data_IF_010629486661
#
_entry.id   IF_010629486661
#
_cell.length_a   1.000
_cell.length_b   1.000
_cell.length_c   1.000
_cell.angle_alpha   90.00
_cell.angle_beta   90.00
_cell.angle_gamma   90.00
#
_symmetry.space_group_name_H-M   'P 1'
#
loop_
_entity.id
_entity.type
_entity.pdbx_description
1 polymer ?
#
# COMPACT_ATOMS: atom_id res chain seq x y z
N UNK A 1 14.90 -7.96 14.27
CA UNK A 1 15.30 -8.40 15.40
C UNK A 1 16.44 -9.22 14.85
N UNK A 2 16.58 -10.74 14.21
CA UNK A 2 17.72 -11.29 13.63
C UNK A 2 18.87 -10.35 13.27
N UNK A 3 18.68 -9.88 12.37
CA UNK A 3 19.54 -8.60 11.72
C UNK A 3 20.04 -7.28 12.13
N UNK A 4 19.58 -7.20 13.25
CA UNK A 4 20.12 -5.85 14.33
C UNK A 4 19.00 -5.07 14.49
N UNK A 5 17.88 -4.79 13.31
CA UNK A 5 17.03 -4.06 13.01
C UNK A 5 16.03 -3.54 14.61
N UNK A 6 16.06 -2.27 14.51
CA UNK A 6 14.61 -1.82 16.00
C UNK A 6 13.88 -1.52 15.20
N UNK A 7 12.76 -2.38 16.04
CA UNK A 7 11.26 -1.38 15.29
C UNK A 7 10.61 -0.50 16.26
N UNK A 8 10.13 0.49 16.02
CA UNK A 8 9.38 2.07 16.51
C UNK A 8 8.26 1.86 16.50
N UNK A 9 7.10 1.13 17.11
CA UNK A 9 5.80 0.72 16.58
C UNK A 9 5.07 1.83 17.44
N UNK A 10 3.99 2.38 16.78
CA UNK A 10 3.07 3.37 17.35
C UNK A 10 3.99 4.51 17.39
N UNK A 11 4.77 4.75 16.33
CA UNK A 11 5.64 6.17 16.36
C UNK A 11 5.35 6.56 15.00
N UNK A 12 4.78 7.70 14.57
CA UNK A 12 4.52 9.00 13.72
C UNK A 12 5.41 9.67 13.47
N UNK A 13 6.16 10.07 12.48
CA UNK A 13 7.62 10.90 11.62
C UNK A 13 6.61 12.06 11.34
N UNK A 14 6.71 13.29 12.53
CA UNK A 14 6.07 14.34 12.07
C UNK A 14 6.70 15.47 11.77
N UNK A 15 7.85 15.43 11.54
CA UNK A 15 8.93 16.62 10.84
C UNK A 15 10.20 16.34 10.75
N UNK A 16 10.55 16.60 9.63
CA UNK A 16 12.07 15.79 8.69
C UNK A 16 12.66 17.81 8.46
N UNK A 17 13.83 17.83 9.46
CA UNK A 17 14.95 18.69 8.90
C UNK A 17 16.05 18.08 8.57
N UNK A 18 16.81 18.53 7.55
CA UNK A 18 18.27 18.77 6.93
C UNK A 18 19.08 19.06 8.02
N UNK A 19 19.96 18.42 8.23
CA UNK A 19 20.98 18.93 8.93
C UNK A 19 22.49 19.29 7.90
N UNK A 20 23.17 19.99 9.20
CA UNK A 20 24.62 19.79 7.86
C UNK A 20 25.10 18.33 7.63
N UNK A 21 25.20 17.50 8.56
CA UNK A 21 25.48 16.25 8.08
C UNK A 21 24.78 14.93 8.13
N UNK A 22 23.35 15.27 7.85
CA UNK A 22 22.38 14.33 7.99
C UNK A 22 21.05 14.66 8.26
N UNK A 23 19.72 14.08 8.84
CA UNK A 23 18.75 14.88 9.15
C UNK A 23 18.24 14.51 10.78
N UNK A 24 17.16 15.41 11.21
CA UNK A 24 17.04 15.22 12.48
C UNK A 24 15.07 15.11 12.06
N UNK A 25 14.76 13.92 12.69
CA UNK A 25 13.75 13.39 12.17
C UNK A 25 12.88 13.45 13.62
N UNK A 26 11.82 14.21 14.05
CA UNK A 26 10.80 13.91 14.92
C UNK A 26 9.74 13.37 14.72
N UNK A 27 9.95 12.67 15.56
CA UNK A 27 8.34 11.79 16.26
C UNK A 27 7.88 11.56 17.02
N UNK A 28 6.42 11.34 17.20
CA UNK A 28 5.46 11.21 18.10
C UNK A 28 4.95 9.96 18.57
N UNK A 29 5.06 9.40 19.97
CA UNK A 29 4.57 8.25 20.33
C UNK A 29 3.01 7.80 20.44
N UNK A 30 2.53 7.52 19.67
CA UNK A 30 1.27 7.95 19.84
C UNK A 30 0.32 7.19 20.82
N UNK A 31 1.25 5.54 21.94
CA UNK A 31 0.61 4.94 23.06
C UNK A 31 1.07 5.83 23.88
N UNK A 32 2.39 6.65 24.33
CA UNK A 32 2.59 7.42 25.50
C UNK A 32 2.27 8.81 25.39
N UNK A 33 2.00 9.10 24.03
CA UNK A 33 2.13 10.62 23.94
C UNK A 33 3.50 11.49 24.08
N UNK A 34 4.64 11.21 23.91
CA UNK A 34 5.70 11.48 23.88
C UNK A 34 6.35 11.76 22.73
N UNK A 35 6.88 13.22 22.23
CA UNK A 35 8.05 13.67 21.31
C UNK A 35 9.15 13.38 21.86
N UNK A 36 9.82 12.74 20.39
CA UNK A 36 11.58 12.08 20.39
C UNK A 36 11.90 13.20 19.21
N UNK A 37 13.63 13.46 19.15
CA UNK A 37 14.19 13.86 18.29
C UNK A 37 14.70 12.51 17.67
N UNK A 38 15.25 12.26 16.90
CA UNK A 38 16.07 11.35 16.19
C UNK A 38 16.99 11.75 14.83
N UNK A 39 18.32 11.73 15.26
CA UNK A 39 19.66 12.14 13.94
C UNK A 39 19.94 11.32 13.75
N UNK A 40 19.54 11.44 12.38
CA UNK A 40 20.27 9.91 11.27
C UNK A 40 20.86 10.98 9.96
N UNK A 41 21.64 9.94 9.28
CA UNK A 41 22.67 10.32 8.06
C UNK A 41 21.71 10.00 6.73
N UNK A 42 21.08 8.74 6.79
CA UNK A 42 20.32 8.16 5.76
C UNK A 42 18.37 7.96 6.27
N UNK A 43 17.24 8.91 5.04
CA UNK A 43 16.37 8.17 5.30
C UNK A 43 15.93 7.45 4.27
N UNK A 44 15.19 6.57 4.30
CA UNK A 44 14.57 5.60 3.59
C UNK A 44 12.91 5.67 3.71
N UNK A 45 12.39 6.64 2.39
CA UNK A 45 10.76 6.85 2.55
C UNK A 45 10.47 5.49 2.56
N UNK A 46 9.72 4.53 2.77
CA UNK A 46 9.13 3.77 2.80
C UNK A 46 7.23 3.68 3.10
N UNK A 47 6.93 4.98 2.90
CA UNK A 47 5.86 5.25 3.99
C UNK A 47 4.52 5.14 3.44
N UNK A 48 4.27 4.39 2.57
CA UNK A 48 3.43 4.04 1.27
C UNK A 48 2.37 5.17 0.25
N UNK A 49 1.24 5.11 1.06
CA UNK A 49 0.43 6.28 0.69
C UNK A 49 0.38 7.72 1.28
N UNK A 50 1.78 7.60 2.40
CA UNK A 50 2.49 9.32 3.29
C UNK A 50 3.45 9.05 2.52
N UNK A 51 4.18 8.66 1.34
CA UNK A 51 5.77 8.79 0.78
C UNK A 51 5.81 10.23 0.46
N UNK A 52 4.70 11.32 -0.16
CA UNK A 52 4.74 11.78 -0.68
C UNK A 52 4.68 13.37 0.72
N UNK A 53 4.22 13.19 1.51
CA UNK A 53 4.23 13.71 2.74
C UNK A 53 5.52 13.94 3.47
N UNK A 54 6.30 12.43 3.06
CA UNK A 54 7.43 12.48 4.27
C UNK A 54 8.50 13.33 2.85
N UNK A 55 8.76 13.27 1.74
CA UNK A 55 9.24 13.77 0.87
C UNK A 55 9.44 14.83 0.60
N UNK A 56 7.94 15.14 0.57
CA UNK A 56 8.05 16.67 -0.03
C UNK A 56 8.10 17.91 1.28
N UNK A 57 8.62 17.06 2.73
CA UNK A 57 9.27 18.04 3.49
C UNK A 57 10.52 18.64 3.51
N UNK A 58 11.64 17.77 2.40
CA UNK A 58 12.77 17.39 2.39
C UNK A 58 13.17 18.63 0.98
N UNK A 59 12.42 17.20 -0.11
CA UNK A 59 12.28 17.45 -1.25
C UNK A 59 11.78 18.72 -2.07
N UNK A 60 12.08 19.45 -2.82
CA UNK A 60 11.83 20.46 -4.29
C UNK A 60 11.35 19.75 -5.21
N UNK A 61 11.69 18.53 -5.32
CA UNK A 61 11.14 17.46 -6.61
C UNK A 61 9.76 16.63 -5.63
N UNK A 62 8.86 17.35 -5.81
CA UNK A 62 7.18 17.06 -4.99
C UNK A 62 6.91 15.90 -5.69
N UNK A 63 6.45 14.83 -4.79
CA UNK A 63 5.91 13.81 -5.25
C UNK A 63 4.30 13.93 -5.06
N UNK A 64 3.74 13.07 -5.71
CA UNK A 64 2.05 13.26 -5.32
C UNK A 64 1.51 11.35 -5.53
N UNK A 65 1.27 11.51 -4.10
CA UNK A 65 0.52 9.71 -4.25
C UNK A 65 -0.83 9.93 -3.96
N UNK A 66 -1.67 9.55 -5.31
CA UNK A 66 -3.22 9.54 -4.78
C UNK A 66 -3.14 7.81 -4.19
N UNK A 67 -4.38 7.94 -2.84
CA UNK A 67 -4.46 6.95 -2.09
C UNK A 67 -5.50 5.85 -3.61
N UNK A 68 -5.39 4.88 -3.49
CA UNK A 68 -6.12 4.21 -4.71
C UNK A 68 -7.06 2.66 -3.75
N UNK A 69 -8.02 2.95 -3.20
CA UNK A 69 -8.75 2.41 -2.63
C UNK A 69 -8.80 0.68 -2.92
N UNK A 70 -8.71 -0.02 -2.51
CA UNK A 70 -9.51 -1.52 -2.97
C UNK A 70 -10.51 -2.07 -2.20
N UNK A 71 -11.74 -2.35 -2.02
CA UNK A 71 -12.36 -3.23 -1.44
C UNK A 71 -12.31 -4.74 -1.51
N UNK A 72 -12.40 -5.43 -0.78
CA UNK A 72 -12.69 -7.27 -1.20
C UNK A 72 -13.59 -7.84 -0.04
N UNK A 73 -14.26 -8.90 -0.49
CA UNK A 73 -15.14 -9.74 0.19
C UNK A 73 -14.29 -11.33 -0.07
N UNK A 74 -14.29 -11.75 1.53
CA UNK A 74 -13.53 -12.99 1.55
C UNK A 74 -14.91 -13.60 2.36
N UNK A 75 -14.71 -14.76 1.58
CA UNK A 75 -15.94 -16.14 1.72
C UNK A 75 -14.83 -17.01 2.48
N UNK A 76 -16.32 -17.74 3.07
CA UNK A 76 -16.19 -19.06 3.60
C UNK A 76 -15.51 -19.92 2.68
N UNK A 77 -14.83 -20.71 3.89
CA UNK A 77 -14.26 -22.15 3.17
C UNK A 77 -14.69 -23.18 2.14
N UNK A 78 -15.96 -23.15 2.88
CA UNK A 78 -16.68 -24.19 2.21
C UNK A 78 -17.11 -23.83 0.66
N UNK A 79 -16.85 -22.80 0.02
CA UNK A 79 -16.90 -22.06 -1.24
C UNK A 79 -15.33 -22.01 -1.93
N UNK A 80 -14.35 -22.58 -0.97
CA UNK A 80 -13.08 -21.85 -1.32
C UNK A 80 -12.69 -22.89 -2.62
N UNK A 81 -12.94 -23.75 -3.09
CA UNK A 81 -12.51 -24.56 -4.25
C UNK A 81 -13.72 -24.27 -5.58
N UNK A 82 -14.38 -23.33 -5.12
CA UNK A 82 -15.19 -22.99 -6.46
C UNK A 82 -14.41 -22.54 -7.72
N UNK A 83 -13.48 -21.76 -7.75
CA UNK A 83 -11.78 -21.40 -9.05
C UNK A 83 -10.91 -22.54 -8.44
N UNK A 84 -10.15 -22.67 -9.28
CA UNK A 84 -8.89 -23.65 -9.12
C UNK A 84 -7.90 -22.71 -9.33
N UNK A 85 -7.88 -21.35 -10.13
CA UNK A 85 -7.04 -20.57 -10.39
C UNK A 85 -7.65 -18.85 -10.00
N UNK A 86 -6.50 -17.81 -10.08
CA UNK A 86 -7.50 -16.08 -9.74
C UNK A 86 -8.10 -16.33 -11.16
N UNK A 87 -9.26 -16.10 -11.55
CA UNK A 87 -9.55 -15.36 -12.71
C UNK A 87 -9.76 -14.16 -12.36
N UNK A 88 -9.08 -13.56 -14.08
CA UNK A 88 -9.07 -11.96 -14.52
C UNK A 88 -10.03 -11.53 -15.22
N UNK A 89 -10.80 -10.63 -15.48
CA UNK A 89 -10.93 -9.77 -16.58
C UNK A 89 -10.10 -9.71 -17.49
N UNK A 90 -10.09 -8.90 -18.91
CA UNK A 90 -9.65 -8.29 -19.56
C UNK A 90 -8.81 -7.28 -18.77
N UNK A 91 -7.87 -6.85 -18.94
CA UNK A 91 -7.11 -5.51 -18.17
C UNK A 91 -8.04 -4.31 -18.88
N UNK A 92 -8.28 -3.17 -18.07
CA UNK A 92 -8.77 -1.85 -19.11
C UNK A 92 -7.67 -0.73 -18.20
N UNK A 93 -8.60 0.84 -18.43
CA UNK A 93 -7.38 1.38 -18.37
C UNK A 93 -7.43 1.56 -16.39
N UNK A 94 -8.25 1.40 -15.83
CA UNK A 94 -8.55 0.82 -14.36
C UNK A 94 -7.78 -0.58 -14.00
N UNK A 95 -7.31 -1.22 -14.52
CA UNK A 95 -6.04 -2.44 -13.96
C UNK A 95 -7.03 -3.41 -14.07
N UNK A 96 -6.76 -4.02 -13.36
CA UNK A 96 -7.09 -6.17 -14.01
C UNK A 96 -8.55 -6.04 -13.50
N UNK A 97 -9.20 -5.16 -13.09
CA UNK A 97 -10.45 -5.40 -12.85
C UNK A 97 -10.71 -6.56 -11.41
N UNK A 98 -12.76 -6.67 -11.32
CA UNK A 98 -12.52 -7.05 -9.91
C UNK A 98 -11.98 -8.96 -10.04
N UNK A 99 -11.43 -9.14 -9.45
CA UNK A 99 -11.00 -11.20 -9.25
C UNK A 99 -11.70 -11.97 -8.13
N UNK A 100 -11.21 -13.20 -9.00
CA UNK A 100 -12.00 -14.55 -8.36
C UNK A 100 -11.18 -15.06 -7.76
N UNK A 101 -10.71 -15.27 -6.84
CA UNK A 101 -9.08 -16.10 -6.28
C UNK A 101 -9.48 -17.39 -4.73
N UNK A 102 -9.35 -18.45 -4.88
CA UNK A 102 -8.86 -18.79 -4.39
C UNK A 102 -7.47 -18.64 -3.49
N UNK A 103 -8.02 -18.40 -1.91
CA UNK A 103 -6.94 -18.65 -1.07
C UNK A 103 -6.13 -19.87 -0.75
N UNK A 104 -4.87 -19.53 -0.16
CA UNK A 104 -3.80 -20.73 0.44
C UNK A 104 -4.01 -21.41 1.51
N UNK A 105 -5.06 -20.59 2.33
CA UNK A 105 -6.04 -21.38 3.49
C UNK A 105 -7.46 -21.47 3.01
N UNK A 106 -7.72 -22.06 2.36
CA UNK A 106 -9.10 -22.43 1.62
C UNK A 106 -10.01 -21.25 1.50
N UNK A 107 -9.96 -19.94 1.52
CA UNK A 107 -10.81 -18.90 1.09
C UNK A 107 -11.33 -18.69 -0.12
N UNK A 108 -12.37 -18.23 -0.27
CA UNK A 108 -12.23 -17.25 -1.68
C UNK A 108 -12.20 -15.61 -1.05
N UNK A 109 -11.82 -15.58 -2.04
CA UNK A 109 -11.72 -13.99 -2.40
C UNK A 109 -12.22 -13.23 -4.08
N UNK A 110 -12.55 -12.13 -2.95
CA UNK A 110 -13.70 -11.59 -4.35
C UNK A 110 -13.19 -10.01 -4.28
N UNK A 111 -12.26 -9.35 -5.53
CA UNK A 111 -11.91 -8.32 -5.24
C UNK A 111 -11.02 -7.76 -6.42
N UNK A 112 -9.87 -6.99 -5.87
CA UNK A 112 -10.46 -5.66 -5.39
C UNK A 112 -11.29 -4.99 -6.52
N UNK A 113 -12.30 -3.53 -5.76
CA UNK A 113 -12.54 -2.39 -6.26
C UNK A 113 -10.97 -1.11 -6.74
N UNK A 114 -11.12 -0.40 -7.13
CA UNK A 114 -9.95 0.47 -7.74
C UNK A 114 -11.03 2.06 -7.92
N UNK A 115 -10.96 2.30 -6.73
CA UNK A 115 -11.20 3.79 -6.52
C UNK A 115 -9.97 4.80 -5.74
N UNK A 116 -10.21 5.80 -6.63
CA UNK A 116 -9.06 6.93 -5.93
C UNK A 116 -10.01 7.34 -4.47
N UNK A 117 -9.83 8.08 -3.45
CA UNK A 117 -9.61 8.47 -2.02
C UNK A 117 -8.91 9.30 -1.52
N UNK A 118 -9.26 10.47 -1.36
CA UNK A 118 -8.46 11.89 -0.65
C UNK A 118 -7.95 11.31 0.92
N UNK A 119 -9.13 10.77 1.66
CA UNK A 119 -8.15 10.50 2.62
C UNK A 119 -7.66 9.01 3.08
N UNK A 120 -6.27 9.42 3.02
CA UNK A 120 -5.54 8.09 3.13
C UNK A 120 -5.45 7.37 3.91
N UNK A 121 -6.50 7.46 5.18
CA UNK A 121 -6.98 6.57 6.19
C UNK A 121 -8.07 5.90 6.01
N UNK A 122 -8.63 5.91 5.32
CA UNK A 122 -10.02 5.33 4.20
C UNK A 122 -10.05 3.79 4.36
N UNK A 123 -9.88 3.24 5.26
CA UNK A 123 -9.48 1.77 5.01
C UNK A 123 -10.88 0.70 5.45
N UNK A 124 -12.34 1.95 5.52
CA UNK A 124 -13.44 1.26 5.43
C UNK A 124 -13.70 0.54 4.15
N UNK A 125 -14.67 -0.50 3.77
CA UNK A 125 -15.57 -0.90 3.25
C UNK A 125 -17.13 -0.18 3.29
N UNK A 126 -17.40 0.15 1.17
CA UNK A 126 -18.73 0.73 1.26
C UNK A 126 -19.59 0.03 0.57
N UNK A 127 -21.35 0.55 0.65
CA UNK A 127 -22.09 -0.11 0.08
C UNK A 127 -21.76 -0.20 -1.72
N UNK A 128 -21.66 0.68 -1.65
CA UNK A 128 -21.09 0.67 -3.23
C UNK A 128 -19.99 0.13 -3.94
N UNK A 129 -18.97 0.00 -3.25
CA UNK A 129 -17.97 -0.29 -3.78
C UNK A 129 -17.66 -2.47 -3.03
N UNK A 130 -18.80 -2.78 -2.35
CA UNK A 130 -19.33 -4.17 -2.52
C UNK A 130 -20.46 -4.23 -3.43
N UNK A 131 -21.20 -3.61 -3.26
CA UNK A 131 -22.09 -4.20 -4.68
C UNK A 131 -21.38 -3.64 -6.30
N UNK A 132 -20.03 -3.08 -6.85
CA UNK A 132 -19.82 -2.91 -7.48
C UNK A 132 -19.00 -4.48 -7.52
N UNK A 133 -18.03 -4.87 -6.29
CA UNK A 133 -17.38 -6.29 -6.28
C UNK A 133 -18.60 -7.17 -7.15
N UNK A 134 -19.57 -7.87 -6.42
CA UNK A 134 -20.68 -7.96 -6.28
C UNK A 134 -21.53 -8.32 -8.02
N UNK A 135 -21.77 -7.09 -8.62
CA UNK A 135 -22.26 -6.98 -10.10
C UNK A 135 -20.95 -7.59 -11.05
N UNK A 136 -19.23 -6.74 -10.96
CA UNK A 136 -18.58 -7.12 -11.74
C UNK A 136 -18.12 -8.42 -12.20
N UNK A 137 -18.12 -9.05 -10.46
CA UNK A 137 -17.24 -10.58 -10.36
C UNK A 137 -18.38 -11.38 -11.32
N UNK A 138 -19.59 -11.02 -11.27
CA UNK A 138 -20.30 -12.09 -11.93
C UNK A 138 -19.95 -12.04 -13.50
N UNK A 139 -19.29 -11.25 -14.14
CA UNK A 139 -18.65 -11.22 -15.82
C UNK A 139 -17.66 -12.13 -15.90
N UNK A 140 -16.60 -12.32 -14.63
CA UNK A 140 -16.39 -13.37 -15.20
C UNK A 140 -16.30 -14.63 -14.63
N UNK A 141 -17.06 -14.86 -13.63
CA UNK A 141 -17.60 -16.09 -13.23
C UNK A 141 -19.07 -16.00 -12.70
N UNK A 142 -19.98 -16.80 -13.42
CA UNK A 142 -21.05 -17.12 -13.07
C UNK A 142 -21.09 -17.49 -11.53
N UNK A 143 -22.41 -16.91 -10.96
CA UNK A 143 -22.90 -17.67 -9.88
C UNK A 143 -22.02 -17.33 -8.75
N UNK A 144 -21.75 -16.37 -8.39
CA UNK A 144 -20.34 -16.35 -7.10
C UNK A 144 -21.00 -16.49 -6.16
N UNK A 145 -21.10 -17.37 -5.16
CA UNK A 145 -21.82 -17.57 -3.83
C UNK A 145 -21.33 -16.34 -2.48
N UNK A 146 -22.06 -15.48 -3.38
CA UNK A 146 -21.70 -14.00 -2.28
C UNK A 146 -22.45 -14.12 -1.10
N UNK A 147 -23.56 -14.58 -0.53
CA UNK A 147 -23.95 -15.37 0.49
C UNK A 147 -23.24 -16.05 1.35
N UNK A 148 -21.92 -16.47 1.00
CA UNK A 148 -21.19 -16.93 2.25
C UNK A 148 -19.72 -15.96 2.10
N UNK A 149 -20.02 -14.46 1.91
CA UNK A 149 -19.03 -13.54 2.59
C UNK A 149 -18.86 -13.90 4.15
N UNK A 150 -17.72 -13.96 4.84
CA UNK A 150 -17.42 -13.67 6.04
C UNK A 150 -17.35 -12.82 7.00
N UNK A 151 -16.60 -11.78 5.91
CA UNK A 151 -15.83 -9.99 5.85
C UNK A 151 -15.47 -9.65 4.81
N UNK A 152 -15.74 -8.28 4.84
CA UNK A 152 -14.96 -7.58 3.80
C UNK A 152 -14.36 -6.42 4.56
N UNK A 153 -12.68 -6.00 3.85
CA UNK A 153 -11.95 -5.24 4.11
C UNK A 153 -11.55 -4.48 3.03
N UNK A 154 -10.65 -2.97 3.21
CA UNK A 154 -10.22 -2.87 2.16
C UNK A 154 -8.46 -2.17 2.73
N UNK A 155 -7.79 -1.53 1.50
CA UNK A 155 -6.91 -1.14 1.89
C UNK A 155 -6.33 -0.11 0.82
N UNK A 156 -5.39 0.69 0.92
CA UNK A 156 -4.79 1.73 -0.06
C UNK A 156 -3.31 1.25 -0.80
N UNK A 157 -3.65 1.39 -1.91
CA UNK A 157 -2.58 1.69 -3.11
C UNK A 157 -1.70 2.63 -2.89
N UNK A 158 -0.50 2.77 -2.70
CA UNK A 158 -0.46 4.37 -3.34
C UNK A 158 0.59 4.73 -4.56
N UNK A 159 -0.40 5.43 -5.13
CA UNK A 159 -0.89 5.09 -6.69
C UNK A 159 0.18 6.67 -6.61
N UNK A 160 1.41 6.34 -7.50
CA UNK A 160 2.52 8.05 -8.08
C UNK A 160 1.46 8.35 -9.56
N UNK A 161 1.74 10.08 -9.80
CA UNK A 161 0.85 10.43 -10.97
C UNK A 161 2.07 10.13 -12.24
N UNK A 162 3.05 9.15 -12.43
CA UNK A 162 4.24 9.09 -13.33
C UNK A 162 3.44 7.43 -13.49
N UNK A 163 2.87 6.08 -13.16
CA UNK A 163 2.32 5.32 -12.89
C UNK A 163 3.71 4.16 -13.07
N UNK A 164 4.55 4.49 -12.19
CA UNK A 164 5.63 3.70 -11.96
C UNK A 164 6.26 4.39 -10.19
N UNK A 165 7.09 3.01 -9.92
CA UNK A 165 7.70 3.29 -8.68
C UNK A 165 8.76 4.12 -8.62
N UNK A 166 8.83 4.68 -7.30
CA UNK A 166 9.48 6.04 -7.44
C UNK A 166 10.96 4.95 -6.26
N UNK A 167 11.72 4.56 -7.06
CA UNK A 167 13.06 3.86 -6.35
C UNK A 167 14.21 4.62 -6.35
N UNK A 168 14.69 5.53 -5.38
CA UNK A 168 16.39 5.71 -5.46
C UNK A 168 16.26 6.97 -4.87
N UNK A 169 17.59 7.28 -4.95
CA UNK A 169 18.22 8.65 -3.96
C UNK A 169 17.43 9.89 -4.60
N UNK A 170 16.94 10.95 -3.80
CA UNK A 170 16.59 12.12 -4.28
C UNK A 170 17.62 12.81 -4.79
N UNK A 171 17.34 13.46 -5.93
CA UNK A 171 18.40 14.20 -6.54
C UNK A 171 18.66 15.43 -6.38
N UNK A 172 18.02 15.89 -5.24
CA UNK A 172 18.32 17.28 -4.63
C UNK A 172 18.59 17.00 -2.88
N UNK A 173 18.23 15.71 -2.41
CA UNK A 173 18.27 15.86 -1.42
C UNK A 173 19.24 14.35 -1.05
N UNK A 174 20.38 14.58 -1.03
CA UNK A 174 21.51 13.65 -0.98
C UNK A 174 20.90 12.77 0.78
N UNK A 175 21.37 11.94 0.62
CA UNK A 175 20.60 11.06 1.42
C UNK A 175 19.28 10.82 2.07
N UNK A 176 18.77 11.36 0.98
CA UNK A 176 17.29 11.03 1.09
C UNK A 176 16.84 9.75 -0.05
N UNK A 177 16.42 8.63 0.53
CA UNK A 177 16.00 7.53 -0.57
C UNK A 177 14.30 7.77 -0.58
N UNK A 178 14.37 7.30 -1.84
CA UNK A 178 12.67 7.36 -1.59
C UNK A 178 12.21 5.63 -2.15
N UNK A 179 11.61 5.10 -1.73
CA UNK A 179 11.08 3.40 -2.34
C UNK A 179 9.37 3.79 -1.90
N UNK A 180 8.64 4.76 -2.50
CA UNK A 180 7.58 5.19 -2.93
C UNK A 180 6.74 4.57 -4.31
N UNK A 181 5.45 5.03 -4.15
CA UNK A 181 4.53 5.15 -5.60
C UNK A 181 4.32 2.76 -5.76
N UNK A 182 4.54 2.84 -4.86
CA UNK A 182 4.74 1.17 -4.64
C UNK A 182 3.07 0.51 -4.38
N UNK A 183 2.48 -0.15 -5.64
CA UNK A 183 1.55 -0.72 -5.47
C UNK A 183 1.86 -2.02 -5.82
N UNK A 184 0.66 -2.66 -6.79
CA UNK A 184 0.88 -3.83 -7.27
C UNK A 184 1.90 -3.65 -8.50
N UNK A 185 3.01 -4.73 -8.69
CA UNK A 185 3.44 -6.04 -7.53
C UNK A 185 3.60 -5.94 -6.46
N UNK A 186 4.07 -4.69 -6.09
CA UNK A 186 5.03 -4.58 -4.91
C UNK A 186 5.20 -5.50 -3.64
N UNK A 187 4.51 -6.18 -3.76
CA UNK A 187 4.98 -7.12 -2.54
C UNK A 187 5.82 -8.30 -2.83
N UNK A 188 5.35 -8.89 -4.72
CA UNK A 188 6.46 -9.46 -5.08
C UNK A 188 7.85 -9.16 -5.49
N UNK A 189 8.03 -8.02 -6.09
CA UNK A 189 9.14 -7.34 -5.67
C UNK A 189 9.87 -6.40 -4.51
N UNK A 190 9.01 -6.85 -3.31
CA UNK A 190 10.16 -5.93 -2.15
C UNK A 190 10.92 -6.88 -1.96
N UNK A 191 11.45 -8.04 -2.54
CA UNK A 191 12.65 -8.34 -1.94
C UNK A 191 13.96 -7.56 -3.11
N UNK A 192 13.80 -7.80 -4.50
CA UNK A 192 14.50 -7.06 -5.40
C UNK A 192 14.36 -5.40 -4.80
N UNK A 193 13.23 -4.86 -4.41
CA UNK A 193 13.67 -3.44 -4.30
C UNK A 193 14.78 -3.30 -2.92
N UNK A 194 14.20 -3.89 -2.21
CA UNK A 194 15.35 -3.71 -0.74
C UNK A 194 16.65 -3.97 -0.93
N UNK A 195 17.29 -5.19 -2.22
CA UNK A 195 18.27 -4.87 -2.36
C UNK A 195 18.48 -3.94 -3.40
N UNK A 196 17.89 -3.11 -4.40
CA UNK A 196 18.21 -1.95 -4.85
C UNK A 196 18.32 -0.80 -3.87
N UNK A 197 17.59 -0.63 -2.95
CA UNK A 197 17.54 0.69 -1.83
C UNK A 197 19.19 -0.04 -1.00
N UNK A 198 19.28 -1.15 -0.46
CA UNK A 198 20.96 -1.71 0.10
C UNK A 198 21.73 -1.09 -0.52
N UNK A 199 21.67 -1.14 -1.95
CA UNK A 199 23.05 -0.79 -2.68
C UNK A 199 23.35 0.79 -3.66
N UNK A 200 21.93 1.68 -2.69
CA UNK A 200 22.37 3.09 -2.97
C UNK A 200 23.24 3.81 -1.71
#
# INVERSE_FOLDING_TARGET
YENGVRFFLNTKVEKLEKTGEGFRVQVHHTDTCVDETIETKLIINAAGVYADEINNQLSDRKLHITARKGEYMLLDKTVGDYVKSTIFQIPSKMGKGVLVTPTVHGNLLVGPTAVNVEDKGAVNTTMDGLDQIARVSSHSVKNVPLRQVITSFAGLRAHEDGDDFVIGESADVKGLINAAGIESPGLSSAPAIGVTVAEL
#
